data_IF_347941470345
#
_entry.id   IF_347941470345
#
_cell.length_a   1.000
_cell.length_b   1.000
_cell.length_c   1.000
_cell.angle_alpha   90.00
_cell.angle_beta   90.00
_cell.angle_gamma   90.00
#
_symmetry.space_group_name_H-M   'P 1'
#
loop_
_entity.id
_entity.type
_entity.pdbx_description
1 polymer ?
#
# COMPACT_ATOMS: atom_id res chain seq x y z
N UNK A 1 -17.05 -1.52 11.40
CA UNK A 1 -15.40 -1.36 11.46
C UNK A 1 -15.45 -0.47 11.09
N UNK A 2 -14.28 0.32 11.93
CA UNK A 2 -13.95 1.94 11.61
C UNK A 2 -12.69 1.97 9.68
N UNK A 3 -13.53 2.62 8.96
CA UNK A 3 -12.97 2.02 7.41
C UNK A 3 -12.34 3.82 6.91
N UNK A 4 -10.72 3.60 6.76
CA UNK A 4 -9.70 4.55 6.04
C UNK A 4 -10.88 4.58 4.31
N UNK A 5 -10.70 3.67 4.20
CA UNK A 5 -11.65 4.18 2.73
C UNK A 5 -13.26 5.09 2.98
N UNK A 6 -13.93 4.89 3.93
CA UNK A 6 -14.97 5.97 3.90
C UNK A 6 -14.55 7.33 4.52
N UNK A 7 -13.78 6.90 4.99
CA UNK A 7 -12.97 8.73 5.36
C UNK A 7 -12.41 9.73 4.44
N UNK A 8 -11.87 8.76 3.82
CA UNK A 8 -11.70 9.22 2.38
C UNK A 8 -12.54 9.83 1.33
N UNK A 9 -13.99 9.08 1.30
CA UNK A 9 -14.90 9.02 0.49
C UNK A 9 -15.76 10.15 1.48
N UNK A 10 -15.99 10.64 2.80
CA UNK A 10 -16.66 11.54 3.12
C UNK A 10 -15.45 13.16 3.44
N UNK A 11 -14.14 12.80 2.60
CA UNK A 11 -13.54 14.11 2.61
C UNK A 11 -13.83 14.76 1.23
N UNK A 12 -14.70 14.15 0.25
CA UNK A 12 -15.66 14.61 -1.01
C UNK A 12 -14.98 13.64 -2.52
N UNK A 13 -14.51 12.48 -1.81
CA UNK A 13 -14.27 11.56 -2.89
C UNK A 13 -15.30 10.74 -3.43
N UNK A 14 -15.90 10.13 -4.43
CA UNK A 14 -16.95 9.41 -5.08
C UNK A 14 -16.62 7.63 -4.46
N UNK A 15 -15.33 7.53 -4.87
CA UNK A 15 -15.04 5.86 -4.18
C UNK A 15 -13.44 5.91 -3.68
N UNK A 16 -12.83 5.67 -3.26
CA UNK A 16 -11.88 5.43 -2.40
C UNK A 16 -10.72 4.85 -3.76
N UNK A 17 -9.65 5.07 -4.32
CA UNK A 17 -9.10 4.91 -5.47
C UNK A 17 -9.02 5.72 -7.01
N UNK A 18 -9.97 6.44 -6.58
CA UNK A 18 -10.07 7.53 -7.83
C UNK A 18 -9.02 9.15 -7.56
N UNK A 19 -9.17 9.38 -8.72
CA UNK A 19 -8.17 10.74 -8.77
C UNK A 19 -8.44 11.84 -7.67
N UNK A 20 -7.42 11.99 -6.56
CA UNK A 20 -7.48 12.60 -5.63
C UNK A 20 -7.30 12.24 -4.26
N UNK A 21 -7.76 10.35 -3.93
CA UNK A 21 -7.47 9.61 -2.85
C UNK A 21 -6.22 10.11 -2.51
N UNK A 22 -5.12 9.87 -3.55
CA UNK A 22 -3.69 10.21 -2.63
C UNK A 22 -3.30 11.33 -1.71
N UNK A 23 -4.06 12.30 -2.35
CA UNK A 23 -4.14 13.66 -1.86
C UNK A 23 -4.87 14.18 -0.59
N UNK A 24 -5.82 13.08 -0.28
CA UNK A 24 -6.93 13.06 0.82
C UNK A 24 -6.35 12.42 1.58
N UNK A 25 -5.55 11.38 1.21
CA UNK A 25 -4.70 10.31 2.06
C UNK A 25 -3.64 11.08 2.66
N UNK A 26 -2.89 11.99 1.98
CA UNK A 26 -1.94 13.15 2.46
C UNK A 26 -2.46 13.96 3.61
N UNK A 27 -3.52 14.27 3.04
CA UNK A 27 -4.28 15.38 4.10
C UNK A 27 -4.58 14.56 5.68
N UNK A 28 -4.92 13.24 5.19
CA UNK A 28 -5.53 12.83 6.60
C UNK A 28 -4.10 12.26 7.38
N UNK A 29 -3.24 12.42 6.71
CA UNK A 29 -2.09 11.49 7.45
C UNK A 29 -1.32 12.44 8.07
N UNK A 30 -1.17 13.74 7.80
CA UNK A 30 -0.36 14.74 8.07
C UNK A 30 -1.24 15.12 9.11
N UNK A 31 -2.69 15.69 9.38
CA UNK A 31 -3.17 15.94 10.10
C UNK A 31 -3.06 14.34 11.55
N UNK A 32 -3.50 13.60 11.12
CA UNK A 32 -3.07 12.64 12.33
C UNK A 32 -1.55 12.49 13.07
N UNK A 33 -0.74 12.81 12.24
CA UNK A 33 0.79 13.38 12.66
C UNK A 33 0.80 14.23 13.34
N UNK A 34 -0.08 15.34 13.08
CA UNK A 34 0.58 16.78 13.64
C UNK A 34 -0.68 16.54 14.80
N UNK A 35 -1.66 16.17 15.12
CA UNK A 35 -2.56 15.66 16.28
C UNK A 35 -1.68 14.74 17.57
N UNK A 36 -1.27 13.66 16.82
CA UNK A 36 -0.10 13.20 17.78
C UNK A 36 1.51 13.29 18.17
N UNK A 37 2.06 14.43 17.77
CA UNK A 37 3.01 14.76 18.18
C UNK A 37 2.51 15.91 19.16
N UNK A 38 0.88 16.64 18.88
CA UNK A 38 0.61 17.84 19.69
C UNK A 38 0.06 16.83 21.14
N UNK A 39 -0.14 16.02 21.20
CA UNK A 39 -0.85 15.11 22.02
C UNK A 39 -0.34 14.09 23.02
N UNK A 40 1.68 13.69 22.60
CA UNK A 40 1.74 13.02 23.38
C UNK A 40 3.40 12.92 23.47
N UNK A 41 4.16 12.85 24.72
CA UNK A 41 5.49 13.30 24.77
C UNK A 41 6.21 12.04 23.89
N UNK A 42 5.94 10.86 23.86
CA UNK A 42 6.73 9.98 23.18
C UNK A 42 5.94 9.36 21.71
N UNK A 43 6.33 9.72 20.97
CA UNK A 43 5.39 9.48 19.47
C UNK A 43 6.00 8.59 18.66
N UNK A 44 5.30 6.90 18.99
CA UNK A 44 5.83 5.56 17.94
C UNK A 44 5.70 5.90 16.27
N UNK A 45 6.56 4.79 16.21
CA UNK A 45 6.73 5.22 14.66
C UNK A 45 5.69 4.61 13.63
N UNK A 46 4.63 3.96 13.70
CA UNK A 46 3.75 4.01 12.89
C UNK A 46 2.25 4.61 12.93
N UNK A 47 2.74 6.26 13.86
CA UNK A 47 1.66 6.71 13.54
C UNK A 47 1.15 7.57 12.57
N UNK A 48 0.16 6.84 11.55
CA UNK A 48 -0.89 7.48 10.70
C UNK A 48 -2.18 6.48 10.09
N UNK A 49 -2.23 6.87 8.95
CA UNK A 49 -3.28 6.29 8.11
C UNK A 49 -3.20 4.53 7.73
N UNK A 50 -3.64 3.67 8.15
CA UNK A 50 -3.43 1.97 7.69
C UNK A 50 -4.11 1.90 6.42
N UNK A 51 -3.59 1.27 5.93
CA UNK A 51 -4.61 0.87 4.71
C UNK A 51 -4.41 -0.60 3.99
N UNK A 52 -4.90 -1.29 4.82
CA UNK A 52 -4.54 -2.83 4.61
C UNK A 52 -5.85 -3.41 4.01
N UNK A 53 -5.74 -3.43 2.44
CA UNK A 53 -6.72 -4.08 2.13
C UNK A 53 -7.56 -5.55 2.82
N UNK A 54 -7.23 -6.24 3.42
CA UNK A 54 -7.85 -7.56 3.87
C UNK A 54 -8.69 -7.27 5.43
N UNK A 55 -8.56 -6.27 5.86
CA UNK A 55 -9.03 -5.61 7.45
C UNK A 55 -10.17 -4.13 6.76
N UNK A 56 -9.90 -3.39 5.87
CA UNK A 56 -10.85 -2.46 5.83
C UNK A 56 -11.99 -2.84 4.76
N UNK A 57 -13.13 -2.82 4.96
CA UNK A 57 -14.55 -3.22 4.04
C UNK A 57 -14.39 -2.04 2.60
N UNK A 58 -14.35 -1.04 3.11
CA UNK A 58 -14.10 0.18 1.92
C UNK A 58 -13.05 -0.47 1.50
N UNK A 59 -12.15 -0.74 1.29
CA UNK A 59 -10.81 -0.99 0.79
C UNK A 59 -11.40 -2.39 -0.03
N UNK A 60 -11.64 -3.06 0.33
CA UNK A 60 -12.15 -4.62 -0.13
C UNK A 60 -13.49 -4.34 -1.49
N UNK A 61 -14.48 -3.17 -1.51
CA UNK A 61 -15.30 -3.02 -1.79
C UNK A 61 -14.65 -1.85 -3.08
N UNK A 62 -13.94 -0.81 -3.11
CA UNK A 62 -13.06 -0.85 -4.00
C UNK A 62 -11.96 -1.87 -5.31
N UNK A 63 -11.50 -2.55 -4.64
CA UNK A 63 -10.91 -3.30 -5.40
C UNK A 63 -11.98 -4.47 -6.30
N UNK A 64 -12.87 -4.76 -5.27
CA UNK A 64 -14.18 -5.60 -6.14
C UNK A 64 -14.20 -4.76 -7.27
N UNK A 65 -14.97 -3.41 -7.04
CA UNK A 65 -15.57 -2.17 -7.88
C UNK A 65 -14.69 -1.79 -9.32
N UNK A 66 -12.96 -2.42 -8.97
CA UNK A 66 -12.24 -1.64 -9.87
C UNK A 66 -12.15 -0.48 -9.68
N UNK A 67 -12.00 0.40 -8.91
CA UNK A 67 -11.77 1.67 -8.38
C UNK A 67 -10.07 1.80 -8.09
N UNK A 68 -10.00 1.13 -6.77
CA UNK A 68 -9.01 0.90 -6.26
C UNK A 68 -7.88 -0.37 -6.84
N UNK A 69 -6.49 -0.28 -7.57
CA UNK A 69 -5.98 -1.67 -8.29
C UNK A 69 -4.59 -1.46 -7.15
N UNK A 70 -3.73 -2.53 -7.67
CA UNK A 70 -2.50 -2.56 -6.82
C UNK A 70 -1.58 -0.95 -7.02
N UNK A 71 -1.63 -0.53 -8.41
CA UNK A 71 -0.45 0.70 -8.75
C UNK A 71 -1.05 1.56 -8.23
N UNK A 72 -2.48 2.14 -7.61
CA UNK A 72 -3.12 3.54 -6.92
C UNK A 72 -2.67 2.52 -5.62
N UNK A 73 -2.44 1.34 -4.88
CA UNK A 73 -1.93 1.36 -3.33
C UNK A 73 -0.95 1.74 -3.43
N UNK A 74 0.10 1.26 -4.37
CA UNK A 74 1.52 1.78 -4.19
C UNK A 74 1.51 3.55 -4.43
N UNK A 75 0.91 4.00 -5.29
CA UNK A 75 0.75 5.09 -4.93
C UNK A 75 0.80 6.09 -4.14
N UNK A 76 -0.53 5.33 -3.01
CA UNK A 76 -0.84 5.46 -1.54
C UNK A 76 0.47 5.32 -0.75
N UNK A 77 1.07 4.20 -1.09
CA UNK A 77 2.06 3.99 -0.29
C UNK A 77 3.07 5.11 0.01
N UNK A 78 3.45 6.07 -0.96
CA UNK A 78 4.52 6.63 -1.07
C UNK A 78 3.84 8.12 -0.16
N UNK A 79 2.72 8.06 0.93
CA UNK A 79 2.33 9.20 1.37
C UNK A 79 1.80 8.17 2.75
N UNK A 80 1.69 7.23 2.90
CA UNK A 80 0.73 6.45 4.12
C UNK A 80 2.19 5.63 4.54
N UNK A 81 2.02 5.40 6.01
CA UNK A 81 2.99 4.58 6.87
C UNK A 81 3.66 3.55 7.06
N UNK A 82 2.86 2.63 6.43
CA UNK A 82 3.02 1.10 5.84
C UNK A 82 3.71 0.06 5.25
N UNK A 83 2.66 1.23 3.83
CA UNK A 83 3.37 -0.29 2.51
C UNK A 83 2.36 -0.77 1.98
N UNK A 84 2.64 -1.57 1.09
CA UNK A 84 1.86 -2.79 0.68
C UNK A 84 1.91 -3.84 1.40
N UNK A 85 0.37 -3.73 2.48
CA UNK A 85 0.28 -4.73 3.55
C UNK A 85 -1.11 -5.20 3.25
N UNK A 86 -1.19 -6.63 3.45
CA UNK A 86 -2.30 -7.86 3.52
C UNK A 86 -3.20 -7.38 2.04
N UNK A 87 -1.96 -7.80 1.02
CA UNK A 87 -2.24 -7.88 -0.38
C UNK A 87 -2.64 -9.16 -1.36
N UNK A 88 -3.52 -9.75 -1.37
CA UNK A 88 -3.64 -10.83 -2.30
C UNK A 88 -2.93 -11.25 -3.49
N UNK A 89 -2.26 -11.75 -3.97
CA UNK A 89 -2.57 -11.75 -5.68
C UNK A 89 -1.83 -13.26 -6.01
N UNK A 90 -2.27 -13.37 -7.10
CA UNK A 90 -1.94 -15.16 -7.54
C UNK A 90 -1.45 -16.07 -7.56
N UNK A 91 -1.38 -17.18 -7.09
CA UNK A 91 -0.60 -17.86 -6.88
C UNK A 91 0.56 -18.55 -7.25
N UNK A 92 0.00 -17.95 -9.05
CA UNK A 92 1.18 -18.66 -9.86
C UNK A 92 1.66 -17.25 -10.24
N UNK A 93 2.18 -16.28 -9.56
CA UNK A 93 2.90 -14.89 -9.82
C UNK A 93 4.05 -15.38 -9.44
N UNK A 94 5.15 -15.23 -10.81
CA UNK A 94 6.56 -15.44 -10.14
C UNK A 94 7.22 -14.80 -8.95
N UNK A 95 8.36 -15.47 -8.41
CA UNK A 95 9.31 -15.32 -7.59
C UNK A 95 9.61 -13.32 -7.83
N UNK A 96 9.74 -13.31 -9.24
CA UNK A 96 11.05 -12.28 -9.53
C UNK A 96 9.51 -10.95 -9.96
N UNK A 97 8.09 -11.28 -9.77
CA UNK A 97 7.30 -10.36 -9.98
C UNK A 97 7.41 -9.41 -8.76
N UNK A 98 7.01 -10.68 -7.86
CA UNK A 98 6.76 -10.42 -5.92
C UNK A 98 8.64 -9.64 -5.54
N UNK A 99 9.59 -10.14 -6.06
CA UNK A 99 10.86 -9.31 -6.07
C UNK A 99 10.67 -7.94 -6.45
N UNK A 100 10.23 -7.73 -7.34
CA UNK A 100 10.10 -6.10 -8.15
C UNK A 100 9.19 -5.54 -7.27
N UNK A 101 7.96 -6.05 -6.88
CA UNK A 101 6.93 -5.43 -6.19
C UNK A 101 7.43 -4.98 -5.07
N UNK A 102 8.57 -6.04 -4.46
CA UNK A 102 9.48 -5.57 -2.77
C UNK A 102 10.42 -4.64 -2.91
N UNK A 103 11.40 -4.33 -4.81
CA UNK A 103 12.03 -3.66 -4.46
C UNK A 103 11.02 -1.86 -5.40
N UNK A 104 10.09 -2.14 -5.57
CA UNK A 104 9.48 -0.53 -5.78
C UNK A 104 9.00 -0.28 -4.50
N UNK A 105 8.99 -0.89 -3.92
CA UNK A 105 7.85 -0.82 -2.29
C UNK A 105 8.90 -0.23 -1.13
N UNK A 106 10.18 -0.56 -1.58
CA UNK A 106 11.82 -0.44 -0.89
C UNK A 106 12.50 1.07 -1.27
N UNK A 107 12.01 1.18 -2.92
CA UNK A 107 12.90 2.48 -3.37
C UNK A 107 11.67 3.67 -2.76
N UNK A 108 10.14 3.18 -3.02
CA UNK A 108 9.39 4.62 -2.00
C UNK A 108 10.00 4.74 -1.45
N UNK A 109 10.23 4.06 0.00
CA UNK A 109 10.74 3.80 1.35
C UNK A 109 12.33 4.76 1.32
N UNK A 110 12.97 4.26 0.68
CA UNK A 110 14.28 5.02 0.18
C UNK A 110 14.54 6.43 0.17
N UNK A 111 14.22 6.74 -1.09
CA UNK A 111 13.89 7.58 -0.95
C UNK A 111 12.89 8.57 -0.53
N UNK A 112 11.83 8.56 0.33
CA UNK A 112 11.05 9.63 1.11
C UNK A 112 11.62 9.38 2.21
N UNK A 113 12.96 8.70 2.71
CA UNK A 113 13.04 8.81 4.37
C UNK A 113 11.86 8.01 5.15
N UNK A 114 10.98 6.90 4.61
CA UNK A 114 10.14 7.02 5.33
C UNK A 114 10.20 4.97 5.66
N UNK A 115 9.55 4.61 6.50
CA UNK A 115 9.40 3.10 6.68
C UNK A 115 8.43 2.31 5.92
N UNK A 116 8.70 1.44 5.14
CA UNK A 116 7.72 0.79 4.23
C UNK A 116 7.52 -0.80 4.57
N UNK A 117 6.81 -1.11 4.72
CA UNK A 117 6.94 -3.07 4.73
C UNK A 117 6.19 -3.40 3.32
N UNK A 118 6.14 -4.83 3.11
CA UNK A 118 5.89 -5.55 2.11
C UNK A 118 4.84 -7.38 2.53
N UNK A 119 3.82 -7.22 2.38
CA UNK A 119 2.89 -8.63 3.25
C UNK A 119 2.13 -8.75 1.80
N UNK A 120 2.66 -9.57 1.04
CA UNK A 120 2.39 -10.00 -0.30
C UNK A 120 1.95 -11.47 0.19
N UNK A 121 0.62 -11.99 -0.30
CA UNK A 121 -0.07 -13.31 -0.21
C UNK A 121 -0.29 -13.57 -1.29
N UNK A 122 0.67 -14.82 -2.11
CA UNK A 122 0.46 -15.76 -3.50
C UNK A 122 -0.34 -16.41 -3.54
N UNK A 123 -1.88 -16.33 -3.20
CA UNK A 123 -2.78 -17.61 -2.82
C UNK A 123 -3.94 -17.00 -3.37
N UNK A 124 -4.75 -18.21 -4.14
CA UNK A 124 -5.56 -18.29 -5.83
C UNK A 124 -5.63 -17.41 -6.75
N UNK A 125 -6.34 -17.47 -7.51
CA UNK A 125 -6.96 -16.70 -9.20
C UNK A 125 -7.46 -15.48 -8.57
N UNK A 126 -6.89 -14.49 -9.84
CA UNK A 126 -7.15 -13.17 -9.97
C UNK A 126 -8.92 -13.71 -9.55
N UNK A 127 -9.43 -12.33 -8.86
CA UNK A 127 -10.58 -12.00 -8.75
C UNK A 127 -11.55 -13.05 -7.43
N UNK A 128 -10.27 -14.24 -7.28
CA UNK A 128 -11.49 -14.86 -5.81
C UNK A 128 -11.12 -14.33 -4.36
N UNK A 129 -11.86 -14.46 -3.48
CA UNK A 129 -12.09 -14.12 -2.41
C UNK A 129 -11.25 -14.84 -1.28
N UNK A 130 -10.30 -14.42 -0.64
CA UNK A 130 -9.85 -15.27 -0.04
C UNK A 130 -10.10 -14.87 1.83
N UNK A 131 -10.18 -15.72 2.34
CA UNK A 131 -10.78 -15.69 3.92
C UNK A 131 -9.61 -15.98 4.63
N UNK A 132 -8.88 -15.47 5.31
CA UNK A 132 -7.90 -15.63 6.58
C UNK A 132 -8.29 -15.59 7.81
N UNK A 133 -9.51 -15.18 8.05
CA UNK A 133 -10.21 -15.49 9.66
C UNK A 133 -9.33 -14.68 10.30
N UNK A 134 -10.40 -14.47 11.80
CA UNK A 134 -10.11 -14.00 12.62
C UNK A 134 -10.01 -12.17 12.77
N UNK A 135 -8.91 -11.53 12.88
CA UNK A 135 -8.13 -9.90 12.41
C UNK A 135 -7.56 -9.69 11.46
N UNK A 136 -7.35 -10.62 10.07
CA UNK A 136 -6.45 -10.51 9.31
C UNK A 136 -7.86 -10.60 7.78
N UNK A 137 -9.11 -10.84 8.32
CA UNK A 137 -10.50 -10.62 7.65
C UNK A 137 -10.40 -11.57 5.74
N UNK A 138 -10.57 -10.45 5.02
CA UNK A 138 -10.17 -10.87 3.94
C UNK A 138 -10.20 -10.29 2.57
N UNK A 139 -9.38 -11.33 1.56
CA UNK A 139 -8.69 -9.91 0.68
C UNK A 139 -9.18 -10.32 -0.90
N UNK A 140 -10.10 -10.06 -1.65
CA UNK A 140 -9.69 -9.87 -2.91
C UNK A 140 -8.04 -10.45 -3.61
N UNK A 141 -8.25 -11.46 -4.42
CA UNK A 141 -7.18 -11.77 -4.98
C UNK A 141 -7.18 -10.76 -6.01
N UNK A 142 -5.93 -9.57 -6.21
CA UNK A 142 -5.39 -8.37 -7.00
C UNK A 142 -5.13 -8.80 -8.26
N UNK A 143 -5.33 -8.20 -9.64
CA UNK A 143 -4.96 -8.31 -10.87
C UNK A 143 -3.64 -7.78 -10.26
N UNK A 144 -2.56 -8.55 -11.20
CA UNK A 144 -1.09 -8.16 -11.54
C UNK A 144 -0.64 -7.87 -12.69
N UNK A 145 0.43 -7.04 -13.48
CA UNK A 145 1.11 -6.65 -14.46
C UNK A 145 1.60 -7.89 -14.55
N UNK A 146 1.45 -8.63 -16.06
CA UNK A 146 2.47 -10.03 -16.70
C UNK A 146 3.46 -9.75 -17.20
N UNK A 147 3.58 -8.67 -17.29
CA UNK A 147 4.78 -7.80 -17.73
C UNK A 147 6.28 -8.32 -17.12
N UNK A 148 7.55 -9.29 -17.57
CA UNK A 148 8.44 -9.67 -16.93
C UNK A 148 9.11 -8.38 -15.86
N UNK A 149 9.89 -8.92 -15.10
CA UNK A 149 10.67 -7.95 -14.18
C UNK A 149 12.03 -8.90 -13.89
N UNK A 150 12.20 -10.47 -14.63
CA UNK A 150 12.90 -11.05 -14.68
C UNK A 150 14.61 -10.72 -14.90
N UNK A 151 14.77 -9.68 -15.61
CA UNK A 151 16.23 -9.31 -16.15
C UNK A 151 16.53 -8.47 -15.03
N UNK A 152 16.08 -7.86 -14.90
CA UNK A 152 15.91 -6.71 -14.02
C UNK A 152 16.35 -7.13 -12.06
N UNK A 153 15.75 -8.30 -11.66
CA UNK A 153 16.10 -8.88 -10.13
C UNK A 153 17.16 -9.31 -10.64
N UNK A 154 17.99 -10.05 -11.91
CA UNK A 154 18.40 -10.93 -12.02
C UNK A 154 19.38 -10.29 -12.06
N UNK A 155 20.07 -8.56 -11.96
CA UNK A 155 21.26 -8.12 -12.12
C UNK A 155 21.73 -8.50 -10.63
N UNK A 156 21.01 -8.45 -9.60
CA UNK A 156 21.59 -8.75 -7.76
C UNK A 156 22.00 -7.53 -7.82
N UNK A 157 23.17 -7.34 -6.84
CA UNK A 157 24.08 -6.32 -6.20
C UNK A 157 23.44 -5.44 -5.51
N UNK A 158 23.65 -4.19 -5.23
CA UNK A 158 23.24 -3.04 -3.95
C UNK A 158 22.81 -1.98 -4.70
N UNK A 159 21.30 -1.91 -4.68
CA UNK A 159 21.23 -0.07 -5.29
C UNK A 159 21.39 0.96 -4.43
N UNK A 160 22.67 1.39 -5.40
CA UNK A 160 23.32 2.77 -4.26
C UNK A 160 21.79 3.65 -3.30
N UNK A 161 23.14 4.43 -2.37
CA UNK A 161 21.72 5.39 -1.65
C UNK A 161 21.95 6.28 -2.26
N UNK A 162 20.69 6.73 -2.28
CA UNK A 162 19.70 8.43 -2.95
C UNK A 162 20.70 9.17 -2.71
N UNK A 163 21.18 10.41 -3.39
CA UNK A 163 21.64 11.67 -3.01
C UNK A 163 20.62 12.93 -2.28
N UNK A 164 21.13 13.05 -0.94
CA UNK A 164 20.48 14.04 0.36
C UNK A 164 20.29 15.11 -0.15
N UNK A 165 21.18 16.16 -1.10
CA UNK A 165 20.95 17.15 -1.21
C UNK A 165 20.46 18.12 -2.37
N UNK A 166 20.15 17.00 -3.17
CA UNK A 166 20.03 17.87 -4.28
C UNK A 166 18.37 17.07 -4.18
N UNK A 167 17.29 17.82 -3.75
CA UNK A 167 16.20 17.58 -3.79
C UNK A 167 15.33 18.58 -4.88
N UNK A 168 14.89 18.36 -5.63
CA UNK A 168 14.00 19.62 -7.00
C UNK A 168 12.93 19.84 -5.75
#
# INVERSE_FOLDING_TARGET
GDSVARVLEEMGLEAVGTHGTTAALALLNDAVKKGGVMACNQVGGLSGAFIPVSEDEGMIAAVRAGSLNLEKLEAMTAICSVGLDMIAIPADTPSQSIAAMIADEAAIGVINQKTTAVRIIPLGKEGDMIEFGGLLGRAPVMKINKASSADFIARGGQIPAPIHSFKN
#
